data_IF_073887034457
#
_entry.id   IF_073887034457
#
_cell.length_a   1.000
_cell.length_b   1.000
_cell.length_c   1.000
_cell.angle_alpha   90.00
_cell.angle_beta   90.00
_cell.angle_gamma   90.00
#
_symmetry.space_group_name_H-M   'P 1'
#
loop_
_entity.id
_entity.type
_entity.pdbx_description
1 polymer ?
#
# COMPACT_ATOMS: atom_id res chain seq x y z
N UNK A 1 -21.74 17.03 18.58
CA UNK A 1 -20.55 15.65 18.53
C UNK A 1 -20.41 15.74 17.24
N UNK A 2 -21.07 15.80 15.96
CA UNK A 2 -20.52 16.29 14.88
C UNK A 2 -19.17 17.30 14.79
N UNK A 3 -19.75 17.89 15.24
CA UNK A 3 -17.71 18.80 15.15
C UNK A 3 -16.74 18.42 15.36
N UNK A 4 -16.91 17.73 16.47
CA UNK A 4 -15.56 16.74 16.70
C UNK A 4 -15.29 15.61 15.86
N UNK A 5 -15.92 15.03 15.11
CA UNK A 5 -16.01 14.25 13.86
C UNK A 5 -15.23 14.76 12.87
N UNK A 6 -15.33 15.77 12.71
CA UNK A 6 -15.48 17.01 11.31
C UNK A 6 -13.91 17.29 11.58
N UNK A 7 -13.50 17.65 12.99
CA UNK A 7 -12.16 17.95 12.91
C UNK A 7 -10.93 16.59 13.17
N UNK A 8 -12.16 15.28 13.27
CA UNK A 8 -10.72 14.10 13.42
C UNK A 8 -11.09 13.80 12.07
N UNK A 9 -11.94 13.73 11.31
CA UNK A 9 -11.57 13.95 9.65
C UNK A 9 -10.66 14.57 8.65
N UNK A 10 -10.62 16.11 8.99
CA UNK A 10 -9.86 16.97 8.46
C UNK A 10 -8.10 16.21 9.42
N UNK A 11 -7.91 16.19 10.40
CA UNK A 11 -6.76 16.11 11.01
C UNK A 11 -6.43 14.41 10.72
N UNK A 12 -7.03 13.61 10.59
CA UNK A 12 -6.43 12.34 9.87
C UNK A 12 -6.36 12.69 8.44
N UNK A 13 -7.37 12.88 7.09
CA UNK A 13 -6.65 13.82 5.85
C UNK A 13 -5.59 14.39 6.23
N UNK A 14 -4.87 15.20 6.82
CA UNK A 14 -4.09 15.91 7.21
C UNK A 14 -2.63 15.42 7.47
N UNK A 15 -2.59 14.38 8.52
CA UNK A 15 -1.58 13.58 8.88
C UNK A 15 -1.94 12.83 7.37
N UNK A 16 -2.35 12.24 6.41
CA UNK A 16 -2.31 11.11 5.17
C UNK A 16 -1.78 11.94 4.36
N UNK A 17 -1.91 13.54 3.97
CA UNK A 17 -1.51 14.23 2.86
C UNK A 17 -0.06 14.47 3.38
N UNK A 18 0.27 14.35 4.71
CA UNK A 18 1.64 14.69 5.10
C UNK A 18 2.92 13.32 4.78
N UNK A 19 1.61 12.57 5.60
CA UNK A 19 2.91 11.41 5.07
C UNK A 19 2.71 10.65 3.64
N UNK A 20 1.88 11.54 2.67
CA UNK A 20 2.40 11.21 1.15
C UNK A 20 3.14 11.97 0.67
N UNK A 21 2.85 13.21 1.08
CA UNK A 21 4.15 14.01 0.87
C UNK A 21 5.46 13.99 1.13
N UNK A 22 5.85 13.15 2.52
CA UNK A 22 6.50 12.83 2.98
C UNK A 22 7.36 11.18 2.45
N UNK A 23 6.49 10.56 1.68
CA UNK A 23 6.69 9.27 0.56
C UNK A 23 7.32 10.06 -0.27
N UNK A 24 6.55 11.08 -1.03
CA UNK A 24 7.29 11.84 -2.28
C UNK A 24 8.22 12.43 -2.24
N UNK A 25 8.77 13.23 -1.02
CA UNK A 25 9.77 13.84 -0.65
C UNK A 25 11.44 12.31 -1.01
N UNK A 26 10.96 11.67 0.03
CA UNK A 26 11.81 10.59 0.36
C UNK A 26 12.08 9.47 -1.32
N UNK A 27 11.07 9.38 -1.87
CA UNK A 27 11.32 9.26 -3.47
C UNK A 27 12.67 10.18 -4.52
N UNK A 28 11.45 11.25 -4.48
CA UNK A 28 12.21 12.35 -5.08
C UNK A 28 14.03 12.74 -4.82
N UNK A 29 14.17 12.78 -3.17
CA UNK A 29 15.61 13.10 -2.67
C UNK A 29 16.49 11.88 -2.90
N UNK A 30 15.89 10.91 -2.84
CA UNK A 30 16.70 8.97 -2.79
C UNK A 30 17.31 8.72 -4.04
N UNK A 31 16.41 9.50 -5.25
CA UNK A 31 15.77 9.10 -6.57
C UNK A 31 15.53 7.61 -6.97
N UNK A 32 14.38 7.39 -5.71
CA UNK A 32 14.02 6.00 -6.02
C UNK A 32 13.13 6.04 -7.26
N UNK A 33 13.34 5.80 -8.24
CA UNK A 33 12.72 5.42 -9.07
C UNK A 33 12.01 3.91 -9.54
N UNK A 34 10.57 3.72 -8.89
CA UNK A 34 10.38 1.96 -9.19
C UNK A 34 10.35 1.95 -11.01
N UNK A 35 10.00 2.82 -11.56
CA UNK A 35 10.38 2.70 -12.99
C UNK A 35 11.54 2.73 -13.46
N UNK A 36 12.74 3.62 -12.93
CA UNK A 36 13.92 3.09 -13.54
C UNK A 36 14.72 1.60 -13.06
N UNK A 37 13.57 1.43 -11.75
CA UNK A 37 14.14 -0.11 -11.16
C UNK A 37 13.65 -0.97 -12.46
N UNK A 38 12.13 -0.99 -12.73
CA UNK A 38 12.17 -1.52 -14.09
C UNK A 38 12.59 -1.84 -15.42
N UNK A 39 13.92 -0.95 -15.71
CA UNK A 39 14.75 -0.50 -16.51
C UNK A 39 15.85 -1.56 -16.56
N UNK A 40 16.16 -1.06 -15.23
CA UNK A 40 17.40 -1.87 -14.62
C UNK A 40 16.69 -3.28 -14.33
N UNK A 41 15.56 -3.95 -14.35
CA UNK A 41 14.68 -5.30 -14.20
C UNK A 41 13.98 -5.94 -15.62
N UNK A 42 14.61 -5.10 -16.91
CA UNK A 42 13.47 -5.53 -18.12
C UNK A 42 14.35 -6.68 -19.06
N UNK A 43 15.71 -7.21 -18.42
CA UNK A 43 16.25 -8.24 -19.20
C UNK A 43 17.55 -8.95 -18.68
N UNK A 44 16.72 -8.93 -17.25
CA UNK A 44 17.67 -10.35 -16.56
C UNK A 44 16.90 -10.98 -15.07
N UNK A 45 17.07 -12.12 -14.99
CA UNK A 45 16.66 -12.72 -13.07
C UNK A 45 17.11 -11.73 -12.56
N UNK A 46 17.37 -10.95 -12.56
CA UNK A 46 18.38 -10.58 -11.28
C UNK A 46 17.81 -8.65 -11.16
N UNK A 47 16.31 -9.09 -10.74
CA UNK A 47 15.47 -8.14 -9.97
C UNK A 47 15.58 -7.92 -8.51
N UNK A 48 15.75 -6.62 -7.60
CA UNK A 48 15.86 -6.73 -6.57
C UNK A 48 14.90 -7.21 -5.61
N UNK A 49 13.68 -7.13 -6.79
CA UNK A 49 12.93 -8.32 -5.87
C UNK A 49 12.58 -9.96 -6.46
N UNK A 50 13.61 -10.24 -7.35
CA UNK A 50 13.69 -11.47 -7.73
C UNK A 50 14.99 -12.68 -7.41
N UNK A 51 15.76 -11.64 -6.69
CA UNK A 51 17.01 -11.89 -5.60
C UNK A 51 16.14 -13.33 -4.77
N UNK A 52 16.77 -14.65 -5.40
CA UNK A 52 16.40 -15.76 -4.70
C UNK A 52 14.93 -16.37 -5.14
N UNK A 53 14.68 -15.58 -5.89
CA UNK A 53 13.00 -16.75 -6.35
C UNK A 53 13.22 -18.01 -6.93
N UNK A 54 13.75 -18.13 -7.61
CA UNK A 54 14.52 -19.39 -8.31
C UNK A 54 15.05 -20.56 -7.22
N UNK A 55 16.08 -20.08 -5.96
CA UNK A 55 16.53 -20.75 -5.46
C UNK A 55 15.86 -21.46 -3.84
N UNK A 56 14.93 -20.23 -4.09
CA UNK A 56 14.54 -19.91 -2.57
C UNK A 56 12.93 -20.04 -2.59
N UNK A 57 12.21 -21.35 -1.97
CA UNK A 57 10.91 -21.54 -2.25
C UNK A 57 10.05 -20.49 -1.70
N UNK A 58 10.19 -19.97 -0.56
CA UNK A 58 9.61 -19.24 0.53
C UNK A 58 9.70 -17.68 -0.13
N UNK A 59 10.47 -17.52 -0.66
CA UNK A 59 10.36 -16.24 -1.68
C UNK A 59 9.54 -15.88 -2.76
N UNK A 60 10.04 -17.46 -3.27
CA UNK A 60 9.09 -17.47 -4.55
C UNK A 60 7.27 -17.78 -4.41
N UNK A 61 6.97 -17.86 -3.42
CA UNK A 61 5.69 -18.10 -3.06
C UNK A 61 5.60 -16.86 -2.41
N UNK A 62 6.30 -16.08 -1.86
CA UNK A 62 5.31 -14.63 -1.11
C UNK A 62 5.43 -13.64 -2.23
N UNK A 63 6.33 -13.83 -3.41
CA UNK A 63 6.31 -13.14 -4.57
C UNK A 63 5.13 -13.20 -5.51
N UNK A 64 4.48 -14.39 -5.39
CA UNK A 64 3.42 -14.85 -6.38
C UNK A 64 1.60 -14.43 -5.23
N UNK A 65 2.33 -14.62 -4.09
CA UNK A 65 0.86 -13.88 -3.26
C UNK A 65 0.74 -12.52 -3.59
N UNK A 66 1.89 -11.96 -2.96
CA UNK A 66 2.03 -10.17 -3.57
C UNK A 66 1.49 -9.82 -4.98
N UNK A 67 2.04 -10.71 -6.23
CA UNK A 67 1.52 -9.99 -7.50
C UNK A 67 -0.19 -10.48 -7.30
N UNK A 68 -0.95 -11.81 -7.06
CA UNK A 68 -2.31 -11.95 -6.85
C UNK A 68 -2.46 -10.52 -5.58
N UNK A 69 -2.34 -10.74 -4.22
CA UNK A 69 -2.90 -9.44 -3.70
C UNK A 69 -2.80 -7.63 -4.19
N UNK A 70 -1.95 -8.04 -4.67
CA UNK A 70 -1.70 -6.41 -5.48
C UNK A 70 -2.71 -6.27 -6.96
N UNK A 71 -2.69 -7.27 -8.04
CA UNK A 71 -3.95 -7.32 -8.64
C UNK A 71 -5.48 -6.94 -7.81
N UNK A 72 -5.63 -7.88 -6.96
CA UNK A 72 -7.16 -7.92 -6.19
C UNK A 72 -6.99 -6.47 -5.57
N UNK A 73 -6.15 -5.80 -5.02
CA UNK A 73 -6.28 -4.85 -4.38
C UNK A 73 -6.67 -3.36 -5.46
N UNK A 74 -6.13 -3.47 -6.27
CA UNK A 74 -6.59 -2.46 -7.96
C UNK A 74 -7.59 -2.84 -8.28
N UNK A 75 -8.22 -3.87 -8.46
CA UNK A 75 -9.72 -4.21 -8.66
C UNK A 75 -10.92 -4.42 -7.36
N UNK A 76 -9.97 -4.19 -6.08
CA UNK A 76 -10.86 -3.82 -5.24
C UNK A 76 -10.85 -2.04 -5.13
N UNK A 77 -10.23 -2.03 -5.21
CA UNK A 77 -9.96 0.13 -5.63
C UNK A 77 -10.80 0.78 -6.52
N UNK A 78 -10.70 -0.22 -7.58
CA UNK A 78 -11.99 0.19 -8.84
C UNK A 78 -13.34 0.05 -8.42
N UNK A 79 -13.74 -1.07 -7.94
CA UNK A 79 -14.88 -1.34 -7.18
C UNK A 79 -15.80 -0.25 -6.02
N UNK A 80 -14.59 -0.51 -5.07
CA UNK A 80 -14.61 1.19 -4.15
C UNK A 80 -15.06 2.10 -4.32
N UNK A 81 -13.86 2.98 -5.78
CA UNK A 81 -14.84 4.19 -6.26
C UNK A 81 -15.76 3.86 -7.22
N UNK A 82 -16.14 3.16 -7.83
CA UNK A 82 -17.49 2.87 -8.62
C UNK A 82 -18.78 2.97 -7.55
N UNK A 83 -18.83 2.12 -6.44
CA UNK A 83 -19.56 2.30 -4.65
C UNK A 83 -19.47 3.90 -4.57
N UNK A 84 -18.22 4.00 -4.59
CA UNK A 84 -18.41 5.79 -3.47
C UNK A 84 -19.15 6.62 -4.70
N UNK A 85 -19.35 6.62 -5.60
CA UNK A 85 -19.59 7.35 -6.66
C UNK A 85 -21.39 7.19 -6.83
N UNK A 86 -21.28 6.11 -6.37
CA UNK A 86 -22.70 5.17 -6.96
C UNK A 86 -23.58 6.13 -5.52
N UNK A 87 -23.14 5.77 -4.19
CA UNK A 87 -23.51 6.06 -2.84
C UNK A 87 -23.60 7.95 -3.04
N UNK A 88 -22.55 8.97 -3.75
CA UNK A 88 -22.56 10.15 -3.81
C UNK A 88 -23.97 10.52 -4.75
N UNK A 89 -24.13 9.90 -5.96
CA UNK A 89 -25.07 10.02 -6.31
C UNK A 89 -26.69 9.65 -5.82
N UNK A 90 -26.62 8.77 -4.83
CA UNK A 90 -27.98 8.53 -4.58
C UNK A 90 -28.10 9.68 -3.31
N UNK A 91 -26.97 10.02 -2.32
CA UNK A 91 -27.21 10.89 -1.60
C UNK A 91 -27.36 12.51 -2.03
N UNK A 92 -27.16 12.41 -3.23
CA UNK A 92 -27.58 13.67 -4.25
C UNK A 92 -28.71 13.82 -4.62
N UNK A 93 -29.40 13.12 -4.65
CA UNK A 93 -30.73 12.32 -5.44
C UNK A 93 -31.78 12.20 -4.19
N UNK A 94 -31.67 11.67 -3.77
CA UNK A 94 -32.58 11.64 -2.15
C UNK A 94 -32.64 12.11 -1.28
N UNK A 95 -31.39 12.14 -0.71
CA UNK A 95 -30.53 13.07 0.34
C UNK A 95 -30.48 11.63 1.54
N UNK A 96 -31.22 10.62 1.05
CA UNK A 96 -30.64 9.50 1.93
C UNK A 96 -29.76 8.17 1.09
N UNK A 97 -29.50 7.05 1.94
CA UNK A 97 -28.42 6.31 1.61
C UNK A 97 -28.95 4.79 2.05
N UNK A 98 -29.56 4.58 1.44
CA UNK A 98 -30.32 2.97 1.74
C UNK A 98 -29.27 1.74 1.61
N UNK A 99 -28.02 1.64 0.55
CA UNK A 99 -26.76 0.44 0.39
C UNK A 99 -25.57 1.01 1.21
N UNK A 100 -25.76 1.40 2.79
CA UNK A 100 -25.08 2.09 3.53
C UNK A 100 -24.01 1.09 3.76
N UNK A 101 -23.94 0.24 4.32
CA UNK A 101 -23.95 -1.26 4.78
C UNK A 101 -22.70 -2.31 3.95
N UNK A 102 -23.60 -2.34 2.93
CA UNK A 102 -23.03 -3.08 1.78
C UNK A 102 -21.80 -2.24 1.02
N UNK A 103 -21.47 -0.84 0.99
CA UNK A 103 -20.61 0.14 0.71
C UNK A 103 -19.46 -0.01 1.99
N UNK A 104 -19.72 0.12 3.28
CA UNK A 104 -19.20 -0.41 4.22
C UNK A 104 -18.32 -1.16 4.05
N UNK A 105 -18.85 -2.60 3.72
CA UNK A 105 -18.87 -3.95 3.54
C UNK A 105 -17.39 -4.05 2.91
N UNK A 106 -17.36 -3.21 1.06
CA UNK A 106 -16.76 -3.73 -0.11
C UNK A 106 -15.77 -2.37 0.24
N UNK A 107 -15.88 -1.65 0.71
CA UNK A 107 -14.86 -0.87 1.06
C UNK A 107 -13.88 -1.15 2.16
N UNK A 108 -14.19 -1.95 3.43
CA UNK A 108 -13.41 -2.87 4.69
C UNK A 108 -12.39 -3.75 3.86
N UNK A 109 -13.13 -4.56 2.66
CA UNK A 109 -12.65 -5.67 2.38
C UNK A 109 -11.61 -5.39 1.63
N UNK A 110 -11.68 -4.26 0.42
CA UNK A 110 -10.95 -3.33 -0.11
C UNK A 110 -9.30 -2.58 0.49
N UNK A 111 -10.09 -2.50 2.37
CA UNK A 111 -8.63 -1.40 2.82
C UNK A 111 -7.62 -3.19 3.40
N UNK A 112 -8.35 -4.14 3.32
CA UNK A 112 -7.82 -5.36 3.94
C UNK A 112 -7.35 -6.09 3.23
N UNK A 113 -7.17 -5.82 1.73
CA UNK A 113 -6.68 -6.14 0.51
C UNK A 113 -5.41 -5.53 0.81
N UNK A 114 -5.37 -4.41 0.78
CA UNK A 114 -4.39 -3.35 0.45
C UNK A 114 -3.03 -3.54 1.58
N UNK A 115 -3.78 -3.77 2.80
CA UNK A 115 -3.06 -3.92 4.06
C UNK A 115 -2.24 -5.41 4.06
N UNK A 116 -2.74 -6.23 3.78
CA UNK A 116 -2.42 -7.16 3.16
C UNK A 116 -1.13 -7.20 2.24
N UNK A 117 -1.44 -6.71 0.78
CA UNK A 117 -0.58 -6.84 -0.09
C UNK A 117 0.98 -5.73 0.42
N UNK A 118 0.53 -4.91 1.03
CA UNK A 118 1.96 -4.05 1.63
C UNK A 118 2.14 -5.00 2.75
N UNK A 119 1.55 -5.80 3.66
CA UNK A 119 2.77 -6.91 4.93
C UNK A 119 3.27 -8.01 3.76
N UNK A 120 3.10 -8.25 2.66
CA UNK A 120 3.44 -9.23 2.19
C UNK A 120 4.83 -8.94 1.17
N UNK A 121 4.71 -7.72 0.84
CA UNK A 121 5.74 -6.87 0.30
C UNK A 121 6.86 -6.72 1.26
N UNK A 122 6.10 -6.27 2.27
CA UNK A 122 7.45 -5.97 3.21
C UNK A 122 7.98 -7.05 3.46
N UNK A 123 7.43 -7.98 4.18
CA UNK A 123 8.13 -9.33 4.39
C UNK A 123 8.99 -10.04 3.08
N UNK A 124 8.03 -10.02 2.19
CA UNK A 124 9.31 -10.14 1.14
C UNK A 124 10.85 -9.49 0.87
N UNK A 125 10.36 -8.48 1.06
CA UNK A 125 11.76 -7.56 0.88
C UNK A 125 12.80 -8.03 2.05
N UNK A 126 12.22 -8.15 3.27
CA UNK A 126 13.01 -8.39 4.49
C UNK A 126 14.16 -9.62 4.24
N UNK A 127 13.12 -10.87 4.18
CA UNK A 127 13.72 -12.03 3.61
C UNK A 127 15.14 -12.22 2.29
N UNK A 128 14.79 -11.24 1.46
CA UNK A 128 15.57 -11.21 0.47
C UNK A 128 17.03 -10.12 0.97
N UNK A 129 16.92 -9.24 1.87
CA UNK A 129 18.09 -8.53 2.42
C UNK A 129 18.32 -9.91 3.60
N UNK A 130 18.02 -10.32 4.33
CA UNK A 130 18.58 -11.74 5.29
C UNK A 130 19.45 -12.47 4.19
N UNK A 131 18.86 -12.93 3.12
CA UNK A 131 19.61 -13.95 2.00
C UNK A 131 20.46 -13.63 1.55
N UNK A 132 20.63 -12.00 1.45
CA UNK A 132 21.73 -11.19 0.82
C UNK A 132 22.74 -10.97 1.42
N UNK A 133 22.34 -10.94 2.98
CA UNK A 133 23.67 -10.88 3.75
C UNK A 133 24.35 -12.20 4.13
N UNK A 134 23.30 -13.12 3.80
CA UNK A 134 24.44 -14.77 4.07
C UNK A 134 24.64 -15.14 2.76
N UNK A 135 25.22 -14.40 1.77
CA UNK A 135 25.68 -14.92 0.65
C UNK A 135 26.65 -14.23 -0.24
N UNK A 136 26.25 -12.92 0.05
CA UNK A 136 27.29 -11.65 -0.05
C UNK A 136 28.76 -12.04 -0.37
N UNK A 137 29.35 -13.55 1.00
CA UNK A 137 30.57 -13.58 1.23
C UNK A 137 30.94 -15.11 0.49
N UNK A 138 29.51 -15.63 0.04
CA UNK A 138 29.75 -16.95 -1.00
C UNK A 138 29.55 -17.18 -2.31
N UNK A 139 29.05 -16.06 -2.67
CA UNK A 139 28.69 -16.24 -4.24
C UNK A 139 29.46 -15.59 -4.91
N UNK A 140 29.23 -15.30 -5.83
CA UNK A 140 29.35 -14.05 -7.19
C UNK A 140 27.87 -13.14 -7.34
N UNK A 141 27.65 -12.23 -6.32
CA UNK A 141 25.86 -11.64 -6.80
C UNK A 141 26.98 -10.72 -7.80
N UNK A 142 25.82 -10.76 -8.96
CA UNK A 142 25.67 -9.41 -9.61
C UNK A 142 25.72 -7.86 -9.26
N UNK A 143 26.60 -6.69 -10.11
CA UNK A 143 27.24 -5.91 -9.21
C UNK A 143 25.55 -4.85 -9.08
N UNK A 144 25.15 -4.73 -10.23
CA UNK A 144 23.81 -4.22 -9.61
C UNK A 144 22.93 -4.13 -8.86
N UNK A 145 22.86 -5.95 -8.28
CA UNK A 145 22.30 -6.25 -6.89
C UNK A 145 23.04 -6.07 -5.52
N UNK A 146 24.08 -5.34 -5.86
CA UNK A 146 25.26 -5.41 -4.98
C UNK A 146 25.20 -4.18 -4.13
N UNK A 147 25.26 -2.86 -5.32
CA UNK A 147 24.82 -1.64 -5.16
C UNK A 147 23.62 -1.31 -4.50
N UNK A 148 22.61 -2.37 -5.14
CA UNK A 148 21.35 -1.70 -4.49
C UNK A 148 21.01 -2.27 -3.05
N UNK A 149 21.69 -3.78 -2.22
CA UNK A 149 21.47 -4.10 -0.75
C UNK A 149 22.73 -3.32 0.22
N UNK A 150 23.66 -3.03 -0.12
CA UNK A 150 25.10 -2.13 0.17
C UNK A 150 24.24 -0.69 0.43
N UNK A 151 23.66 -0.11 -0.76
CA UNK A 151 22.98 1.39 -0.49
C UNK A 151 22.23 1.36 0.41
N UNK A 152 21.61 2.64 0.95
CA UNK A 152 20.33 2.56 1.60
C UNK A 152 18.96 2.53 1.05
N UNK A 153 19.01 2.33 -0.06
CA UNK A 153 17.22 1.46 -0.97
C UNK A 153 16.89 0.77 -0.25
N UNK A 154 17.18 -0.34 0.36
CA UNK A 154 16.50 -1.42 1.10
C UNK A 154 15.78 -1.08 2.50
N UNK A 155 16.50 -0.14 3.36
CA UNK A 155 15.66 0.68 4.35
C UNK A 155 14.82 1.42 3.89
N UNK A 156 15.00 2.74 2.96
CA UNK A 156 13.94 3.15 2.48
C UNK A 156 12.82 2.65 1.76
N UNK A 157 13.09 1.96 1.29
CA UNK A 157 11.94 0.73 0.19
C UNK A 157 10.82 0.53 1.56
N UNK A 158 11.85 -0.33 2.45
CA UNK A 158 11.00 -0.95 4.01
C UNK A 158 9.85 0.43 4.61
N UNK A 159 10.59 1.81 4.88
CA UNK A 159 10.17 2.91 5.36
C UNK A 159 9.42 3.21 4.51
N UNK A 160 8.91 3.04 2.98
CA UNK A 160 8.15 3.26 2.20
C UNK A 160 6.87 2.39 2.81
N UNK A 161 7.29 0.88 2.59
CA UNK A 161 6.11 -0.09 2.83
C UNK A 161 5.38 0.40 3.83
N UNK A 162 5.98 0.76 5.10
CA UNK A 162 5.61 0.67 6.33
C UNK A 162 4.90 1.84 6.62
N UNK A 163 5.33 2.93 5.85
CA UNK A 163 4.37 4.63 5.47
C UNK A 163 3.30 4.12 4.66
N UNK A 164 2.68 3.66 4.08
CA UNK A 164 1.82 3.37 3.21
C UNK A 164 0.91 2.51 4.06
N UNK A 165 1.42 1.54 4.60
CA UNK A 165 0.33 0.67 5.39
C UNK A 165 -0.18 1.62 6.90
N UNK A 166 0.60 2.33 7.21
CA UNK A 166 0.17 3.76 8.01
C UNK A 166 -0.90 4.82 7.28
N UNK A 167 -0.71 5.23 6.21
CA UNK A 167 -1.55 5.86 5.12
C UNK A 167 -3.03 5.02 4.88
N UNK A 168 -2.62 3.94 4.54
CA UNK A 168 -4.22 3.52 4.44
C UNK A 168 -4.82 3.18 5.32
N UNK A 169 -3.80 3.25 6.31
CA UNK A 169 -5.69 2.97 7.99
C UNK A 169 -5.78 4.77 8.20
N UNK A 170 -5.06 5.63 7.65
CA UNK A 170 -5.24 6.70 7.87
C UNK A 170 -6.99 7.24 7.06
N UNK A 171 -5.96 7.05 5.83
CA UNK A 171 -7.43 7.19 4.95
C UNK A 171 -8.77 6.47 5.18
N UNK A 172 -8.56 4.92 5.57
CA UNK A 172 -9.65 4.66 6.03
C UNK A 172 -10.41 5.01 7.08
N UNK A 173 -10.17 5.25 7.64
CA UNK A 173 -10.40 6.05 9.23
C UNK A 173 -10.94 7.37 8.68
N UNK A 174 -10.78 7.83 7.90
CA UNK A 174 -11.74 9.13 7.65
C UNK A 174 -12.76 8.77 6.68
N UNK A 175 -12.36 7.85 5.44
CA UNK A 175 -13.49 7.17 4.96
C UNK A 175 -14.71 6.28 5.89
N UNK A 176 -14.57 5.76 6.85
CA UNK A 176 -15.36 5.44 7.90
C UNK A 176 -15.97 6.36 8.75
N UNK A 177 -15.41 7.21 8.74
CA UNK A 177 -16.07 8.67 9.78
C UNK A 177 -17.44 9.42 8.74
N UNK A 178 -16.47 9.21 7.87
CA UNK A 178 -17.14 10.31 7.02
C UNK A 178 -18.98 8.94 6.50
N UNK A 179 -18.59 7.63 6.15
CA UNK A 179 -20.12 7.48 6.23
C UNK A 179 -20.26 7.04 7.64
N UNK A 180 -20.43 7.39 8.74
CA UNK A 180 -20.56 6.85 10.09
C UNK A 180 -21.83 8.07 10.14
N UNK A 181 -20.96 9.36 9.97
CA UNK A 181 -21.52 10.97 9.54
C UNK A 181 -23.34 11.03 8.88
N UNK A 182 -22.66 10.30 8.05
CA UNK A 182 -23.80 10.09 6.71
C UNK A 182 -24.98 9.25 6.90
N UNK A 183 -24.75 8.18 7.27
CA UNK A 183 -25.89 7.16 7.53
C UNK A 183 -26.38 7.49 8.96
N UNK A 184 -25.60 8.00 10.06
CA UNK A 184 -26.17 7.73 10.88
C UNK A 184 -26.54 9.58 11.89
N UNK A 185 -27.62 10.42 11.35
CA UNK A 185 -27.80 11.50 11.08
C UNK A 185 -28.40 12.03 12.85
N UNK A 186 -28.34 10.81 13.36
CA UNK A 186 -28.81 11.24 14.58
C UNK A 186 -27.55 10.24 15.95
N UNK A 187 -26.48 10.53 15.73
CA UNK A 187 -25.34 10.23 17.08
C UNK A 187 -25.98 11.46 17.75
N UNK A 188 -26.95 11.78 18.51
CA UNK A 188 -27.14 12.49 19.75
C UNK A 188 -25.93 11.98 20.87
#
# INVERSE_FOLDING_TARGET
MVDGWLLWIVLVLLISICLSSYVYYLKRTLKYNPFNLKGIFKSSVNTPYRFGERDNTQISRLARWEKIALVIYILGGLSTFVVFIMLFSEWVSYHAIENSLLSIGITSVTFCFGIAFYALSQKKLTLQITEYQLLKDKTIVSKDVKDFFESRSPSVSLRILSLSIFNLICIWSAVFSIIAILVFPYFD
#
